data_IF_047051019822
#
_entry.id   IF_047051019822
#
_cell.length_a   1.000
_cell.length_b   1.000
_cell.length_c   1.000
_cell.angle_alpha   90.00
_cell.angle_beta   90.00
_cell.angle_gamma   90.00
#
_symmetry.space_group_name_H-M   'P 1'
#
loop_
_entity.id
_entity.type
_entity.pdbx_description
1 polymer ?
#
# COMPACT_ATOMS: atom_id res chain seq x y z
N UNK A 1 12.40 -0.48 25.48
CA UNK A 1 10.90 0.01 25.66
C UNK A 1 9.87 -0.83 25.61
N UNK A 2 8.98 -0.86 26.18
CA UNK A 2 8.13 -1.61 26.35
C UNK A 2 6.81 -0.99 25.32
N UNK A 3 6.97 -0.64 23.79
CA UNK A 3 5.79 -0.41 22.87
C UNK A 3 4.60 -0.15 22.79
N UNK A 4 4.16 -0.98 23.49
CA UNK A 4 2.47 -1.63 23.57
C UNK A 4 2.61 -0.94 24.79
N UNK A 5 2.61 -0.97 26.12
CA UNK A 5 2.25 -0.72 27.37
C UNK A 5 2.72 1.06 26.85
N UNK A 6 3.83 1.54 26.60
CA UNK A 6 4.02 3.39 26.33
C UNK A 6 2.71 3.96 25.22
N UNK A 7 2.66 3.17 23.91
CA UNK A 7 1.85 3.65 23.45
C UNK A 7 -0.03 3.44 23.90
N UNK A 8 0.00 2.80 24.50
CA UNK A 8 -1.51 2.98 25.11
C UNK A 8 -1.69 3.99 26.55
N UNK A 9 -0.40 4.39 27.04
CA UNK A 9 -0.34 5.31 27.87
C UNK A 9 -0.47 6.71 27.07
N UNK A 10 0.37 6.99 25.69
CA UNK A 10 0.28 8.13 25.47
C UNK A 10 -0.84 8.47 24.66
N UNK A 11 -1.83 7.42 24.24
CA UNK A 11 -3.14 7.44 22.90
C UNK A 11 -3.79 7.98 24.11
N UNK A 12 -3.83 7.58 25.48
CA UNK A 12 -4.52 8.26 26.36
C UNK A 12 -4.38 9.93 27.21
N UNK A 13 -3.29 10.17 27.11
CA UNK A 13 -2.62 11.23 27.34
C UNK A 13 -3.06 12.15 25.87
N UNK A 14 -2.87 11.96 24.54
CA UNK A 14 -3.13 12.67 23.52
C UNK A 14 -4.37 12.93 22.96
N UNK A 15 -5.20 12.08 23.23
CA UNK A 15 -7.01 11.68 23.22
C UNK A 15 -7.55 12.08 21.97
N UNK A 16 -6.48 11.64 20.67
CA UNK A 16 -6.19 11.95 19.34
C UNK A 16 -4.81 12.35 18.34
N UNK A 17 -4.59 11.58 17.33
CA UNK A 17 -3.70 11.70 17.05
C UNK A 17 -3.16 13.73 15.79
N UNK A 18 -5.10 13.55 15.59
CA UNK A 18 -5.38 14.19 14.87
C UNK A 18 -6.12 15.80 14.99
N UNK A 19 -6.01 16.99 14.79
CA UNK A 19 -7.04 17.97 14.87
C UNK A 19 -7.41 18.51 13.73
N UNK A 20 -8.98 19.32 13.76
CA UNK A 20 -9.06 20.27 12.72
C UNK A 20 -8.52 21.81 12.98
N UNK A 21 -8.04 22.16 12.15
CA UNK A 21 -7.31 23.68 12.73
C UNK A 21 -8.04 24.91 11.64
N UNK A 22 -7.90 25.86 11.79
CA UNK A 22 -8.54 26.78 10.72
C UNK A 22 -7.61 27.41 9.99
N UNK A 23 -7.76 27.79 8.78
CA UNK A 23 -6.38 27.86 8.32
C UNK A 23 -6.41 30.04 7.73
N UNK A 24 -7.81 30.19 8.03
CA UNK A 24 -8.10 31.86 8.01
C UNK A 24 -8.23 32.30 9.33
N UNK A 25 -7.93 33.63 9.44
CA UNK A 25 -8.26 34.03 10.25
C UNK A 25 -9.50 34.88 10.59
N UNK A 26 -10.26 34.69 11.84
CA UNK A 26 -11.84 34.89 12.49
C UNK A 26 -11.58 36.20 13.38
N UNK A 27 -11.19 37.43 13.35
CA UNK A 27 -10.93 38.12 14.44
C UNK A 27 -11.76 39.73 14.16
N UNK A 28 -11.97 39.61 13.33
CA UNK A 28 -12.95 40.82 12.83
C UNK A 28 -14.47 40.71 12.18
N UNK A 29 -15.25 42.06 11.76
CA UNK A 29 -16.36 41.52 11.28
C UNK A 29 -16.08 41.26 9.88
N UNK A 30 -15.07 41.97 9.73
CA UNK A 30 -14.74 41.88 7.84
C UNK A 30 -14.18 40.30 7.38
N UNK A 31 -13.60 39.78 8.38
CA UNK A 31 -13.22 38.29 8.41
C UNK A 31 -14.11 37.02 8.30
N UNK A 32 -15.15 37.48 9.21
CA UNK A 32 -16.54 36.46 9.50
C UNK A 32 -17.16 36.73 7.95
N UNK A 33 -17.38 37.52 7.35
CA UNK A 33 -18.13 38.05 6.44
C UNK A 33 -17.32 37.65 5.33
N UNK A 34 -16.01 37.64 4.80
CA UNK A 34 -15.42 36.52 3.85
C UNK A 34 -15.03 35.84 4.12
N UNK A 35 -14.89 35.05 5.09
CA UNK A 35 -15.07 33.80 5.52
C UNK A 35 -16.59 33.13 5.22
N UNK A 36 -17.12 33.69 5.57
CA UNK A 36 -18.74 33.06 6.14
C UNK A 36 -19.67 33.91 5.45
N UNK A 37 -20.92 34.34 6.13
CA UNK A 37 -21.75 35.38 5.34
C UNK A 37 -21.96 36.51 5.57
N UNK A 38 -21.70 37.46 4.21
CA UNK A 38 -22.01 37.28 3.13
C UNK A 38 -21.34 36.56 1.97
N UNK A 39 -20.17 37.26 2.22
CA UNK A 39 -19.25 36.71 1.22
C UNK A 39 -19.00 35.46 0.91
N UNK A 40 -18.91 34.16 1.73
CA UNK A 40 -19.10 32.90 0.78
C UNK A 40 -20.15 32.69 -0.20
N UNK A 41 -21.30 32.87 -0.19
CA UNK A 41 -22.03 32.69 -1.20
C UNK A 41 -21.43 32.81 -2.88
N UNK A 42 -19.91 33.74 -2.96
CA UNK A 42 -19.58 33.99 -3.73
C UNK A 42 -18.98 32.42 -4.62
N UNK A 43 -18.31 32.14 -4.08
CA UNK A 43 -17.40 30.81 -4.18
C UNK A 43 -18.24 29.75 -4.53
N UNK A 44 -19.84 29.51 -3.66
CA UNK A 44 -20.86 28.41 -3.94
C UNK A 44 -21.37 28.98 -5.32
N UNK A 45 -21.67 30.10 -5.88
CA UNK A 45 -21.82 30.50 -6.83
C UNK A 45 -21.11 29.80 -7.81
N UNK A 46 -19.72 30.05 -7.83
CA UNK A 46 -18.59 29.67 -8.90
C UNK A 46 -18.79 28.37 -9.18
N UNK A 47 -18.63 27.87 -7.75
CA UNK A 47 -18.26 26.09 -7.63
C UNK A 47 -19.80 25.44 -8.73
N UNK A 48 -20.87 25.91 -8.25
CA UNK A 48 -22.28 25.46 -8.76
C UNK A 48 -22.55 25.74 -10.48
N UNK A 49 -21.56 26.57 -10.77
CA UNK A 49 -21.04 26.68 -12.40
C UNK A 49 -20.03 25.53 -12.80
N UNK A 50 -19.32 25.72 -12.17
CA UNK A 50 -18.33 24.68 -12.15
C UNK A 50 -17.85 23.79 -11.02
N UNK A 51 -18.52 22.68 -11.29
CA UNK A 51 -18.12 21.82 -9.85
C UNK A 51 -16.08 21.68 -10.08
N UNK A 52 -15.73 21.87 -11.00
CA UNK A 52 -14.04 21.41 -11.02
C UNK A 52 -13.55 22.42 -10.18
N UNK A 53 -14.20 23.99 -10.07
CA UNK A 53 -13.40 24.81 -9.02
C UNK A 53 -13.82 24.46 -7.52
N UNK A 54 -14.88 23.46 -7.03
CA UNK A 54 -14.33 23.12 -5.86
C UNK A 54 -12.66 22.49 -5.65
N UNK A 55 -12.02 22.17 -6.11
CA UNK A 55 -10.40 22.10 -5.47
C UNK A 55 -9.60 23.32 -5.77
N UNK A 56 -9.95 24.46 -6.47
CA UNK A 56 -9.15 25.64 -6.04
C UNK A 56 -10.11 26.44 -5.56
N UNK A 57 -11.01 26.22 -4.56
CA UNK A 57 -11.89 27.00 -3.72
C UNK A 57 -11.80 26.51 -2.48
N UNK A 58 -11.87 25.07 -2.13
CA UNK A 58 -11.93 24.49 -0.87
C UNK A 58 -10.94 23.12 -0.83
N UNK A 59 -10.50 23.21 0.30
CA UNK A 59 -9.75 21.92 0.77
C UNK A 59 -9.46 20.73 0.06
N UNK A 60 -10.89 20.47 -0.70
CA UNK A 60 -10.88 19.26 -1.44
C UNK A 60 -9.62 18.93 -2.25
N UNK A 61 -9.23 19.83 -2.71
CA UNK A 61 -7.80 19.39 -3.44
C UNK A 61 -6.89 18.73 -2.81
N UNK A 62 -6.68 18.81 -1.52
CA UNK A 62 -5.73 18.00 -0.89
C UNK A 62 -6.40 17.32 0.13
N UNK A 63 -7.18 17.13 0.23
CA UNK A 63 -8.07 16.25 1.37
C UNK A 63 -7.96 14.76 0.82
N UNK A 64 -7.89 14.15 1.98
CA UNK A 64 -8.13 12.55 1.38
C UNK A 64 -8.92 11.66 2.49
N UNK A 65 -9.47 10.79 1.99
CA UNK A 65 -10.90 10.13 2.65
C UNK A 65 -9.90 8.69 3.73
N UNK A 66 -9.17 8.81 4.70
CA UNK A 66 -9.02 7.26 5.12
C UNK A 66 -10.06 6.68 6.14
N UNK A 67 -10.38 5.58 4.76
CA UNK A 67 -12.09 4.74 5.09
C UNK A 67 -11.67 3.16 5.46
N UNK A 68 -12.21 2.36 6.57
CA UNK A 68 -12.08 1.30 7.21
C UNK A 68 -13.65 0.62 7.62
N UNK A 69 -13.41 -0.55 7.45
CA UNK A 69 -13.96 -1.22 8.09
C UNK A 69 -14.35 -2.13 9.60
N UNK A 70 -13.01 -1.95 9.59
CA UNK A 70 -12.10 -2.64 10.95
C UNK A 70 -12.03 -4.22 10.65
N UNK A 71 -12.08 -4.29 9.87
CA UNK A 71 -11.97 -6.37 9.41
C UNK A 71 -10.59 -7.14 8.91
N UNK A 72 -9.68 -5.94 9.01
CA UNK A 72 -8.37 -6.60 8.73
C UNK A 72 -7.57 -5.74 9.68
N UNK A 73 -7.72 -5.54 10.51
CA UNK A 73 -6.75 -4.84 11.66
C UNK A 73 -5.33 -5.32 12.06
N UNK A 74 -4.20 -4.31 11.24
CA UNK A 74 -2.78 -5.40 11.59
C UNK A 74 -2.86 -7.28 11.93
N UNK A 75 -2.10 -7.49 12.45
CA UNK A 75 -2.19 -9.44 12.46
C UNK A 75 -3.77 -9.30 14.28
N UNK A 76 -4.67 -8.07 14.04
CA UNK A 76 -5.29 -8.37 15.34
C UNK A 76 -7.02 -9.24 14.53
N UNK A 77 -6.89 -8.85 13.08
CA UNK A 77 -8.22 -9.57 12.28
C UNK A 77 -8.96 -8.09 12.25
N UNK A 78 -10.25 -9.30 12.32
CA UNK A 78 -11.75 -8.44 12.55
C UNK A 78 -11.67 -7.76 13.81
N UNK A 79 -11.72 -6.66 14.10
CA UNK A 79 -12.08 -6.25 15.09
C UNK A 79 -12.90 -4.99 15.57
N UNK A 80 -13.48 -4.26 14.43
CA UNK A 80 -14.38 -3.37 13.88
C UNK A 80 -13.92 -1.97 13.84
N UNK A 81 -14.81 -1.08 12.91
CA UNK A 81 -14.38 0.28 13.00
C UNK A 81 -14.20 1.32 13.77
N UNK A 82 -14.95 0.81 15.30
CA UNK A 82 -14.56 2.07 16.36
C UNK A 82 -13.06 1.47 16.53
N UNK A 83 -12.36 -0.04 17.20
CA UNK A 83 -10.86 -0.23 17.26
C UNK A 83 -10.14 -0.23 16.15
N UNK A 84 -10.34 0.18 15.20
CA UNK A 84 -9.40 0.60 13.95
C UNK A 84 -8.87 1.69 13.68
N UNK A 85 -9.91 2.90 14.11
CA UNK A 85 -9.76 4.16 14.65
C UNK A 85 -8.09 4.45 14.73
N UNK A 86 -7.56 4.15 15.89
CA UNK A 86 -6.36 4.40 16.42
C UNK A 86 -5.35 4.13 15.29
N UNK A 87 -5.46 3.24 14.26
CA UNK A 87 -4.58 2.67 12.85
C UNK A 87 -4.78 3.96 12.00
N UNK A 88 -6.00 4.14 12.00
CA UNK A 88 -6.98 5.05 10.92
C UNK A 88 -6.08 6.88 10.93
N UNK A 89 -6.23 7.04 12.50
CA UNK A 89 -5.56 8.60 12.75
C UNK A 89 -4.13 8.70 12.71
N UNK A 90 -3.37 7.50 13.20
CA UNK A 90 -1.79 6.90 12.28
C UNK A 90 -1.63 6.93 11.03
N UNK A 91 -2.81 6.75 10.24
CA UNK A 91 -2.46 6.39 8.88
C UNK A 91 -2.24 8.34 8.56
N UNK A 92 -3.26 8.90 9.40
CA UNK A 92 -3.78 10.10 8.41
C UNK A 92 -2.78 11.09 8.83
N UNK A 93 -1.30 10.66 10.32
CA UNK A 93 -0.55 11.19 10.76
C UNK A 93 0.32 11.02 9.62
N UNK A 94 0.86 10.34 9.02
CA UNK A 94 1.87 9.55 7.78
C UNK A 94 1.40 10.58 6.68
N UNK A 95 0.34 10.50 5.84
CA UNK A 95 -0.73 11.32 5.00
C UNK A 95 0.69 12.75 5.16
N UNK A 96 -0.20 13.29 6.24
CA UNK A 96 0.50 14.83 6.79
C UNK A 96 2.44 14.56 6.55
N UNK A 97 2.72 13.85 7.62
CA UNK A 97 4.04 14.15 7.53
C UNK A 97 4.87 13.96 6.41
N UNK A 98 4.58 12.90 5.78
CA UNK A 98 5.52 12.35 4.56
C UNK A 98 5.11 13.42 3.12
N UNK A 99 3.96 13.32 3.34
CA UNK A 99 3.27 13.76 1.60
C UNK A 99 2.84 15.30 1.81
N UNK A 100 2.57 16.04 2.91
CA UNK A 100 1.75 17.06 2.76
C UNK A 100 0.43 16.91 2.81
N UNK A 101 -0.34 15.74 2.48
CA UNK A 101 -1.98 15.59 2.25
C UNK A 101 -2.50 15.90 3.67
N UNK A 102 -3.69 16.28 4.09
CA UNK A 102 -4.66 16.18 5.00
C UNK A 102 -5.39 15.01 4.69
N UNK A 103 -5.65 14.17 5.25
CA UNK A 103 -6.40 13.42 5.58
C UNK A 103 -7.45 13.22 6.90
N UNK A 104 -8.69 12.23 6.63
CA UNK A 104 -9.45 12.27 7.92
C UNK A 104 -10.41 10.92 7.33
N UNK A 105 -9.46 10.12 9.01
CA UNK A 105 -10.35 9.17 9.58
C UNK A 105 -12.23 8.80 8.83
N UNK A 106 -12.63 7.85 8.38
CA UNK A 106 -14.07 7.13 8.55
C UNK A 106 -13.95 5.55 8.50
N UNK A 107 -14.66 5.53 9.76
CA UNK A 107 -14.87 4.11 10.18
C UNK A 107 -16.63 3.77 9.56
N UNK A 108 -16.63 2.83 8.86
CA UNK A 108 -17.92 2.39 8.60
C UNK A 108 -18.80 1.18 8.90
N UNK A 109 -19.73 1.05 9.70
CA UNK A 109 -19.80 0.50 10.37
C UNK A 109 -20.85 -0.39 9.23
N UNK A 110 -20.64 -1.15 8.16
CA UNK A 110 -21.05 -2.02 7.55
C UNK A 110 -19.62 -2.99 7.18
N UNK A 111 -19.93 -4.31 6.43
CA UNK A 111 -19.27 -5.40 6.17
C UNK A 111 -19.72 -5.52 4.71
N UNK A 112 -21.12 -5.27 4.46
CA UNK A 112 -21.45 -5.18 3.02
C UNK A 112 -20.66 -4.05 2.18
N UNK A 113 -20.60 -4.79 0.59
CA UNK A 113 -19.97 -4.31 -0.21
C UNK A 113 -20.81 -3.16 -0.73
N UNK A 114 -21.43 -3.32 -0.92
CA UNK A 114 -22.23 -2.15 -1.52
C UNK A 114 -22.93 -0.87 -0.86
N UNK A 115 -22.98 -0.94 0.48
CA UNK A 115 -22.99 -0.28 1.43
C UNK A 115 -22.04 0.69 1.85
N UNK A 116 -21.04 -0.53 1.74
CA UNK A 116 -19.62 0.87 1.62
C UNK A 116 -19.16 1.45 0.57
N UNK A 117 -19.70 1.04 -0.29
CA UNK A 117 -19.60 1.79 -1.87
C UNK A 117 -20.63 3.07 -1.83
N UNK A 118 -21.57 2.46 -1.64
CA UNK A 118 -22.61 3.74 -1.59
C UNK A 118 -22.39 4.67 -0.73
N UNK A 119 -21.68 4.24 0.50
CA UNK A 119 -21.13 5.64 1.67
C UNK A 119 -19.88 6.42 1.04
N UNK A 120 -18.96 5.78 0.67
CA UNK A 120 -18.09 6.42 0.10
C UNK A 120 -18.57 7.00 -1.24
N UNK A 121 -18.92 6.46 -2.20
CA UNK A 121 -19.64 7.33 -3.55
C UNK A 121 -20.12 8.86 -2.59
N UNK A 122 -21.26 8.75 -1.57
CA UNK A 122 -22.41 9.11 -1.61
C UNK A 122 -20.87 10.89 -1.00
N UNK A 123 -20.41 10.73 -0.13
CA UNK A 123 -19.14 11.34 0.32
C UNK A 123 -17.86 11.86 -0.63
N UNK A 124 -17.68 11.41 -1.33
CA UNK A 124 -16.36 11.70 -2.32
C UNK A 124 -16.82 13.18 -2.54
N UNK A 125 -17.86 13.62 -2.88
CA UNK A 125 -18.04 15.33 -3.21
C UNK A 125 -16.81 16.19 -2.23
N UNK A 126 -16.04 15.75 -1.14
CA UNK A 126 -15.97 16.49 -0.03
C UNK A 126 -14.31 16.28 0.05
N UNK A 127 -14.06 15.62 -0.99
CA UNK A 127 -12.56 14.28 -0.63
C UNK A 127 -11.66 14.91 -2.23
N UNK A 128 -10.37 14.70 -2.15
CA UNK A 128 -9.79 14.80 -3.56
C UNK A 128 -9.17 13.59 -3.87
N UNK A 129 -9.39 12.57 -2.63
CA UNK A 129 -9.13 11.10 -3.22
C UNK A 129 -9.51 10.12 -1.77
N UNK A 130 -9.31 8.68 -2.29
CA UNK A 130 -9.76 7.87 -0.65
C UNK A 130 -8.71 7.18 -0.59
N UNK A 131 -8.07 6.59 0.57
CA UNK A 131 -7.29 5.47 0.97
C UNK A 131 -8.08 4.50 1.64
N UNK A 132 -8.29 3.43 0.97
CA UNK A 132 -9.24 1.99 1.56
C UNK A 132 -7.83 1.71 2.80
N UNK A 133 -8.38 1.03 3.46
CA UNK A 133 -7.32 0.38 4.53
C UNK A 133 -8.13 -1.01 5.59
N UNK A 134 -7.17 -1.62 5.81
CA UNK A 134 -7.83 -2.35 6.55
C UNK A 134 -8.93 -2.98 6.78
N UNK A 135 -9.22 -3.50 5.23
CA UNK A 135 -10.44 -4.42 4.88
C UNK A 135 -10.25 -5.77 4.25
N UNK A 136 -10.81 -6.25 4.75
CA UNK A 136 -10.45 -7.89 4.12
C UNK A 136 -10.97 -8.27 3.42
N UNK A 137 -9.92 -9.08 2.64
CA UNK A 137 -10.16 -10.30 1.34
C UNK A 137 -10.85 -11.03 1.32
N UNK A 138 -12.19 -11.40 0.49
CA UNK A 138 -11.68 -10.39 -1.09
C UNK A 138 -12.73 -9.51 -1.37
N UNK A 139 -13.41 -9.10 0.26
CA UNK A 139 -13.95 -7.70 -0.27
C UNK A 139 -13.46 -6.34 -0.60
N UNK A 140 -12.40 -6.83 -0.35
CA UNK A 140 -11.49 -5.15 -0.36
C UNK A 140 -10.94 -5.11 -1.92
N UNK A 141 -11.20 -5.99 -2.56
CA UNK A 141 -11.00 -6.13 -4.31
C UNK A 141 -12.17 -5.82 -4.88
N UNK A 142 -13.69 -6.01 -4.54
CA UNK A 142 -14.65 -6.03 -5.17
C UNK A 142 -15.04 -4.06 -4.76
N UNK A 143 -14.74 -3.63 -3.55
CA UNK A 143 -15.34 -2.51 -2.72
C UNK A 143 -14.20 -1.41 -4.01
N UNK A 144 -13.03 -1.88 -3.78
CA UNK A 144 -11.84 -0.78 -4.94
C UNK A 144 -12.50 -1.10 -6.02
N UNK A 145 -12.60 -1.79 -7.05
CA UNK A 145 -13.20 -2.14 -8.27
C UNK A 145 -14.61 -1.08 -8.72
N UNK A 146 -15.18 -1.45 -7.87
CA UNK A 146 -16.56 -0.57 -7.22
C UNK A 146 -16.74 0.63 -7.38
N UNK A 147 -15.72 1.17 -6.36
CA UNK A 147 -15.69 2.64 -6.03
C UNK A 147 -15.02 3.30 -7.25
N UNK A 148 -13.81 2.84 -8.56
CA UNK A 148 -13.16 3.04 -9.12
C UNK A 148 -13.99 3.10 -10.30
N UNK A 149 -15.10 1.94 -10.32
CA UNK A 149 -16.13 2.92 -11.43
C UNK A 149 -16.68 3.69 -11.23
N UNK A 150 -17.77 3.95 -10.03
CA UNK A 150 -18.46 4.89 -9.41
C UNK A 150 -18.10 6.43 -9.25
N UNK A 151 -17.00 6.60 -8.71
CA UNK A 151 -16.26 8.03 -8.21
C UNK A 151 -15.57 8.53 -9.54
N UNK A 152 -15.18 9.83 -9.66
CA UNK A 152 -14.87 10.36 -10.08
C UNK A 152 -13.16 11.00 -10.17
N UNK A 153 -12.69 10.48 -8.71
CA UNK A 153 -11.89 10.67 -7.94
C UNK A 153 -10.52 9.64 -7.51
N UNK A 154 -9.53 9.94 -7.35
CA UNK A 154 -8.53 8.30 -7.43
C UNK A 154 -8.81 7.61 -6.01
N UNK A 155 -9.25 6.30 -6.12
CA UNK A 155 -9.12 5.35 -4.81
C UNK A 155 -7.83 4.64 -4.98
N UNK A 156 -7.28 4.25 -3.69
CA UNK A 156 -6.29 3.46 -3.46
C UNK A 156 -6.53 2.15 -2.73
N UNK A 157 -5.96 1.41 -2.23
CA UNK A 157 -5.86 0.87 -1.14
C UNK A 157 -4.40 0.10 -0.82
N UNK A 158 -4.10 0.66 0.54
CA UNK A 158 -2.94 0.69 0.71
C UNK A 158 -2.50 -0.48 1.16
N UNK A 159 -3.40 -1.43 1.63
CA UNK A 159 -2.44 -2.81 2.26
C UNK A 159 -2.53 -3.46 0.42
N UNK A 160 -3.11 -3.24 -0.19
CA UNK A 160 -2.95 -3.80 -1.66
C UNK A 160 -1.78 -3.62 -2.37
N UNK A 161 -1.64 -1.96 -2.77
CA UNK A 161 -1.08 -1.70 -3.45
C UNK A 161 0.52 -0.95 -2.96
N UNK A 162 0.30 -0.21 -1.68
CA UNK A 162 1.58 0.71 -1.10
C UNK A 162 2.62 -1.20 -0.91
N UNK A 163 1.90 -2.16 -0.15
CA UNK A 163 2.85 -3.28 -0.03
C UNK A 163 3.94 -4.06 -1.25
N UNK A 164 2.97 -3.78 -2.15
CA UNK A 164 3.13 -4.53 -3.85
C UNK A 164 4.01 -3.12 -4.30
N UNK A 165 3.97 -2.28 -4.19
CA UNK A 165 4.64 -1.12 -4.85
C UNK A 165 6.30 -1.30 -3.99
N UNK A 166 6.36 -1.22 -2.42
CA UNK A 166 7.67 -1.03 -2.12
C UNK A 166 8.33 -2.36 -1.53
N UNK A 167 7.42 -3.51 -2.07
CA UNK A 167 7.93 -5.10 -1.93
C UNK A 167 8.81 -4.92 -3.37
N UNK A 168 8.29 -4.49 -4.81
CA UNK A 168 8.86 -4.37 -6.40
C UNK A 168 10.26 -3.48 -5.82
N UNK A 169 10.38 -2.29 -5.74
CA UNK A 169 11.20 -1.28 -5.02
C UNK A 169 12.20 -2.06 -4.42
N UNK A 170 12.43 -3.19 -3.46
CA UNK A 170 13.16 -3.40 -2.96
C UNK A 170 13.09 -4.77 -4.06
N UNK A 171 12.83 -5.47 -4.24
CA UNK A 171 13.01 -6.73 -5.32
C UNK A 171 13.85 -6.49 -6.71
N UNK A 172 13.61 -5.08 -6.90
CA UNK A 172 14.46 -4.98 -8.44
C UNK A 172 15.75 -4.28 -7.94
N UNK A 173 16.37 -4.08 -6.94
CA UNK A 173 17.29 -3.82 -6.44
C UNK A 173 17.97 -4.70 -5.52
N UNK A 174 17.31 -5.52 -5.14
CA UNK A 174 17.84 -7.16 -4.44
C UNK A 174 18.02 -7.56 -5.89
N UNK A 175 17.65 -8.00 -6.51
CA UNK A 175 18.41 -8.48 -8.32
C UNK A 175 19.68 -8.14 -8.67
N UNK A 176 19.80 -6.75 -8.52
CA UNK A 176 21.14 -6.13 -8.66
C UNK A 176 22.26 -6.70 -8.29
N UNK A 177 21.94 -6.28 -6.24
CA UNK A 177 22.72 -6.82 -5.32
C UNK A 177 23.03 -8.37 -5.80
N UNK A 178 22.43 -9.61 -6.36
CA UNK A 178 22.32 -10.74 -6.53
C UNK A 178 23.05 -11.13 -8.21
N UNK A 179 22.68 -10.11 -8.56
CA UNK A 179 23.32 -10.28 -10.37
C UNK A 179 22.31 -10.85 -11.09
N UNK A 180 20.80 -11.48 -10.87
CA UNK A 180 19.74 -12.06 -11.13
C UNK A 180 19.29 -11.28 -12.48
N UNK A 181 18.88 -11.46 -13.49
CA UNK A 181 17.46 -11.23 -13.81
C UNK A 181 16.17 -11.81 -13.72
N UNK A 182 15.04 -10.51 -14.22
CA UNK A 182 13.83 -10.53 -14.03
C UNK A 182 12.96 -11.57 -14.21
N UNK A 183 13.03 -11.74 -15.64
CA UNK A 183 13.06 -12.49 -16.82
C UNK A 183 13.52 -14.14 -16.50
N UNK A 184 14.28 -14.12 -15.79
CA UNK A 184 15.12 -15.75 -15.25
C UNK A 184 14.70 -16.50 -13.77
N UNK A 185 14.44 -15.49 -12.98
CA UNK A 185 13.98 -15.75 -11.76
C UNK A 185 12.57 -16.51 -11.74
N UNK A 186 12.59 -17.83 -10.79
CA UNK A 186 11.55 -18.15 -10.35
C UNK A 186 11.55 -17.89 -8.94
N UNK A 187 10.25 -17.02 -8.67
CA UNK A 187 9.49 -16.48 -7.78
C UNK A 187 8.41 -17.27 -6.66
N UNK A 188 8.26 -17.55 -5.25
CA UNK A 188 7.40 -18.32 -5.08
C UNK A 188 6.85 -17.19 -3.66
N UNK A 189 5.98 -17.15 -3.62
CA UNK A 189 5.25 -16.03 -2.75
C UNK A 189 4.01 -16.73 -1.93
N UNK A 190 3.85 -16.80 -0.63
CA UNK A 190 3.01 -17.36 0.70
C UNK A 190 2.40 -16.03 0.85
N UNK A 191 1.11 -16.18 0.75
CA UNK A 191 -0.18 -15.62 1.44
C UNK A 191 -1.18 -15.69 0.39
N UNK A 192 -2.46 -15.34 0.94
CA UNK A 192 -3.66 -15.18 -0.08
C UNK A 192 -4.19 -14.22 0.11
N UNK A 193 -3.72 -13.49 1.07
CA UNK A 193 -4.69 -12.27 1.30
C UNK A 193 -4.67 -11.04 0.66
N UNK A 194 -4.89 -9.59 0.44
CA UNK A 194 -4.87 -8.58 -0.37
C UNK A 194 -3.18 -8.02 -0.84
N UNK A 195 -2.47 -8.11 0.07
CA UNK A 195 -0.89 -8.27 -0.25
C UNK A 195 -0.51 -8.99 -1.30
N UNK A 196 -0.86 -10.12 -1.31
CA UNK A 196 -0.14 -11.02 -1.40
C UNK A 196 -0.97 -11.23 -2.88
N UNK A 197 -2.13 -11.09 -3.18
CA UNK A 197 -2.10 -10.62 -4.42
C UNK A 197 -2.09 -9.70 -5.44
N UNK A 198 -1.71 -8.56 -4.99
CA UNK A 198 -1.66 -7.34 -5.32
C UNK A 198 0.42 -7.52 -5.52
N UNK A 199 0.87 -7.93 -4.90
CA UNK A 199 2.82 -7.91 -5.42
C UNK A 199 2.62 -8.92 -6.19
N UNK A 200 1.72 -9.94 -6.54
CA UNK A 200 1.59 -11.03 -7.92
C UNK A 200 1.77 -10.55 -8.75
N UNK A 201 0.31 -9.30 -8.75
CA UNK A 201 -0.19 -8.45 -9.98
C UNK A 201 1.24 -8.04 -10.61
N UNK A 202 1.74 -7.18 -9.73
CA UNK A 202 2.79 -5.83 -10.07
C UNK A 202 3.68 -6.64 -10.26
N UNK A 203 3.97 -7.55 -10.02
CA UNK A 203 5.19 -8.70 -10.46
C UNK A 203 4.93 -8.78 -11.96
N UNK A 204 3.70 -9.40 -12.17
CA UNK A 204 3.66 -10.11 -13.81
C UNK A 204 3.39 -8.69 -14.73
N UNK A 205 2.74 -7.37 -14.28
CA UNK A 205 3.24 -6.10 -14.56
C UNK A 205 4.81 -5.29 -14.87
N UNK A 206 5.63 -5.72 -14.20
CA UNK A 206 6.82 -5.43 -14.44
C UNK A 206 7.72 -6.59 -15.02
N UNK A 207 6.89 -7.47 -15.42
CA UNK A 207 8.00 -7.94 -16.49
C UNK A 207 8.02 -10.03 -16.00
N UNK A 208 8.22 -10.12 -14.69
CA UNK A 208 8.70 -11.48 -14.33
C UNK A 208 7.52 -12.14 -14.61
N UNK A 209 7.79 -13.72 -14.73
CA UNK A 209 7.40 -14.62 -15.62
C UNK A 209 7.06 -15.66 -14.92
N UNK A 210 8.06 -16.29 -14.12
CA UNK A 210 7.72 -17.20 -13.58
C UNK A 210 7.73 -17.04 -12.03
N UNK A 211 6.39 -17.00 -11.75
CA UNK A 211 5.52 -16.86 -10.37
C UNK A 211 4.45 -17.82 -10.03
N UNK A 212 5.22 -18.72 -8.88
CA UNK A 212 4.05 -19.62 -7.85
C UNK A 212 3.60 -19.15 -6.96
N UNK A 213 2.40 -18.97 -6.59
CA UNK A 213 1.37 -18.18 -5.56
C UNK A 213 1.11 -19.69 -4.65
N UNK A 214 1.26 -19.76 -3.21
CA UNK A 214 0.81 -20.41 -2.58
C UNK A 214 0.24 -20.23 -1.43
N UNK A 215 -0.85 -20.75 -1.13
CA UNK A 215 -1.74 -20.79 0.15
C UNK A 215 -1.44 -21.63 1.15
N UNK A 216 -2.21 -21.31 2.14
CA UNK A 216 -1.98 -22.37 3.45
C UNK A 216 -2.28 -23.58 3.38
N UNK A 217 -3.02 -23.95 1.99
CA UNK A 217 -3.33 -25.35 1.59
C UNK A 217 -2.37 -26.14 0.43
N UNK A 218 -0.82 -25.18 -0.13
CA UNK A 218 -0.02 -25.47 -1.03
C UNK A 218 0.17 -24.27 -2.15
N UNK A 219 -0.06 -24.80 -3.54
CA UNK A 219 0.39 -24.03 -4.46
C UNK A 219 -0.84 -23.95 -5.34
N UNK A 220 -1.01 -22.43 -5.57
CA UNK A 220 -2.05 -22.44 -5.92
C UNK A 220 -2.08 -22.53 -8.08
N UNK A 221 -2.89 -23.16 -8.81
CA UNK A 221 -2.81 -23.13 -10.43
C UNK A 221 -4.17 -23.75 -10.64
N UNK A 222 -4.41 -23.71 -11.73
CA UNK A 222 -5.37 -23.64 -12.65
C UNK A 222 -6.11 -24.91 -13.10
N UNK A 223 -7.39 -24.96 -12.39
CA UNK A 223 -7.88 -26.11 -11.80
C UNK A 223 -7.74 -26.92 -10.30
N UNK A 224 -7.56 -26.43 -9.73
CA UNK A 224 -7.58 -26.58 -8.36
C UNK A 224 -8.86 -26.55 -7.77
N UNK A 225 -9.12 -26.82 -6.72
CA UNK A 225 -10.45 -27.03 -6.20
C UNK A 225 -10.48 -26.17 -5.02
N UNK A 226 -11.78 -25.45 -4.47
CA UNK A 226 -11.88 -24.53 -3.24
C UNK A 226 -11.36 -23.75 -3.48
N UNK A 227 -11.03 -22.81 -4.83
CA UNK A 227 -10.74 -21.30 -5.16
C UNK A 227 -11.82 -20.83 -4.88
N UNK A 228 -11.43 -19.18 -3.98
CA UNK A 228 -12.45 -18.32 -4.02
C UNK A 228 -12.19 -17.46 -5.72
N UNK A 229 -13.06 -16.54 -5.98
CA UNK A 229 -12.95 -16.06 -7.30
C UNK A 229 -11.61 -15.58 -7.25
N UNK A 230 -11.41 -14.14 -6.71
CA UNK A 230 -9.74 -13.66 -6.93
C UNK A 230 -8.31 -14.38 -6.76
N UNK A 231 -8.44 -16.10 -6.22
CA UNK A 231 -7.34 -17.16 -6.27
C UNK A 231 -8.11 -17.64 -7.50
N UNK A 232 -8.95 -17.95 -8.50
CA UNK A 232 -9.32 -18.40 -9.99
C UNK A 232 -8.72 -17.41 -10.61
N UNK A 233 -8.80 -16.02 -10.66
CA UNK A 233 -8.14 -15.11 -11.22
C UNK A 233 -6.88 -15.39 -11.56
N UNK A 234 -5.87 -15.16 -10.06
CA UNK A 234 -4.71 -15.73 -10.20
C UNK A 234 -4.35 -16.77 -10.60
N UNK A 235 -4.95 -18.22 -10.50
CA UNK A 235 -4.52 -19.13 -11.02
C UNK A 235 -4.39 -19.54 -12.64
N UNK A 236 -5.12 -18.76 -13.50
CA UNK A 236 -4.88 -18.04 -14.74
C UNK A 236 -3.32 -17.59 -15.45
N UNK A 237 -2.67 -16.67 -14.39
CA UNK A 237 -1.58 -15.81 -14.76
C UNK A 237 -0.36 -15.84 -13.93
N UNK A 238 -0.49 -17.20 -13.11
CA UNK A 238 0.38 -17.29 -12.35
C UNK A 238 0.78 -19.01 -12.38
N UNK A 239 1.75 -19.94 -11.91
CA UNK A 239 2.28 -21.14 -11.79
C UNK A 239 1.08 -21.81 -13.04
N UNK A 240 1.89 -21.56 -14.47
CA UNK A 240 1.53 -21.97 -15.70
C UNK A 240 1.71 -23.21 -15.99
N UNK A 241 2.92 -24.16 -15.50
CA UNK A 241 3.12 -25.60 -15.43
C UNK A 241 2.48 -26.11 -14.59
N UNK A 242 1.49 -25.67 -13.83
CA UNK A 242 0.88 -26.19 -12.82
C UNK A 242 1.15 -27.33 -11.43
N UNK A 243 2.45 -26.43 -11.61
CA UNK A 243 3.13 -27.51 -10.35
C UNK A 243 2.09 -27.09 -8.80
N UNK A 244 1.66 -28.73 -8.67
CA UNK A 244 1.07 -28.87 -7.78
C UNK A 244 2.11 -28.95 -6.12
N UNK A 245 1.58 -29.17 -4.86
CA UNK A 245 2.59 -28.86 -3.87
C UNK A 245 2.43 -27.94 -2.93
N UNK A 246 2.76 -28.72 -1.29
CA UNK A 246 3.14 -27.27 -0.18
C UNK A 246 4.30 -26.55 -0.18
N UNK A 247 4.26 -25.49 -0.11
CA UNK A 247 5.40 -24.60 0.42
C UNK A 247 6.89 -25.08 0.41
N UNK A 248 7.29 -26.31 1.17
CA UNK A 248 8.37 -26.70 1.00
C UNK A 248 8.97 -27.82 -0.41
N UNK A 249 8.19 -27.94 -1.25
CA UNK A 249 7.72 -28.79 -2.73
C UNK A 249 8.27 -27.56 -3.52
N UNK A 250 7.38 -26.36 -3.24
CA UNK A 250 7.66 -25.67 -4.76
C UNK A 250 8.53 -24.66 -4.64
N UNK A 251 9.66 -24.61 -3.24
CA UNK A 251 10.20 -23.48 -2.81
C UNK A 251 11.47 -23.95 -3.85
N UNK A 252 11.61 -25.39 -3.98
CA UNK A 252 12.74 -26.10 -4.27
C UNK A 252 13.46 -25.56 -5.28
N UNK A 253 14.31 -24.71 -5.38
CA UNK A 253 15.19 -24.56 -6.49
C UNK A 253 14.53 -22.61 -7.26
N UNK A 254 13.97 -22.13 -6.83
CA UNK A 254 13.56 -20.36 -6.37
C UNK A 254 14.69 -19.51 -5.77
N UNK A 255 14.59 -18.79 -6.65
CA UNK A 255 15.31 -17.68 -6.32
C UNK A 255 15.09 -16.53 -5.83
N UNK A 256 13.71 -16.44 -5.56
CA UNK A 256 12.81 -15.11 -4.64
C UNK A 256 11.83 -15.99 -3.86
N UNK A 257 11.89 -15.89 -2.41
CA UNK A 257 10.45 -16.36 -1.41
C UNK A 257 9.92 -14.37 -0.92
N UNK A 258 8.76 -14.28 -1.25
CA UNK A 258 8.26 -12.86 -0.83
C UNK A 258 6.89 -13.81 0.25
N UNK A 259 6.82 -13.64 1.31
CA UNK A 259 5.90 -14.00 2.36
C UNK A 259 5.42 -12.74 3.01
N UNK A 260 4.02 -12.74 3.06
CA UNK A 260 2.49 -11.90 3.18
C UNK A 260 1.93 -12.86 4.24
N UNK A 261 2.41 -13.73 4.97
CA UNK A 261 1.40 -14.95 5.55
C UNK A 261 1.29 -15.02 7.10
N UNK A 262 2.12 -15.98 7.79
CA UNK A 262 2.26 -16.30 9.06
C UNK A 262 3.64 -16.52 9.56
N UNK A 263 3.73 -16.45 10.58
CA UNK A 263 4.96 -16.56 11.58
C UNK A 263 5.39 -18.03 11.52
N UNK A 264 6.53 -17.92 10.90
CA UNK A 264 7.38 -19.77 10.84
C UNK A 264 6.93 -19.94 9.52
N UNK A 265 6.30 -19.42 8.89
CA UNK A 265 6.18 -20.38 7.49
C UNK A 265 6.82 -20.82 6.41
N UNK A 266 8.47 -20.22 6.88
CA UNK A 266 9.22 -20.27 5.94
C UNK A 266 10.73 -21.32 7.18
N UNK A 267 11.14 -22.38 6.83
CA UNK A 267 12.09 -22.58 7.38
C UNK A 267 13.84 -22.47 6.86
N UNK A 268 14.53 -22.62 7.60
CA UNK A 268 15.71 -22.47 7.52
C UNK A 268 15.98 -23.53 6.26
N UNK A 269 15.62 -24.92 6.39
CA UNK A 269 15.51 -25.58 5.49
C UNK A 269 14.79 -26.31 4.58
N UNK A 270 14.01 -25.06 4.41
CA UNK A 270 13.65 -24.87 3.06
C UNK A 270 14.16 -23.64 2.55
N UNK A 271 14.71 -22.89 2.67
CA UNK A 271 15.59 -21.85 2.26
C UNK A 271 16.96 -22.48 1.88
N UNK A 272 17.37 -23.29 2.72
CA UNK A 272 18.50 -24.29 1.94
C UNK A 272 18.69 -25.23 0.54
N UNK A 273 17.10 -24.66 -0.07
CA UNK A 273 16.85 -25.79 -1.20
C UNK A 273 16.90 -25.03 -1.99
N UNK A 274 16.62 -23.35 -1.99
CA UNK A 274 16.76 -22.28 -2.50
C UNK A 274 17.90 -22.17 -3.64
N UNK A 275 17.83 -21.62 -5.04
CA UNK A 275 18.99 -21.32 -5.67
C UNK A 275 20.06 -20.36 -4.78
N UNK A 276 21.40 -20.85 -5.02
CA UNK A 276 22.46 -19.71 -4.80
C UNK A 276 21.90 -18.61 -4.90
N UNK A 277 22.49 -17.70 -3.69
CA UNK A 277 21.95 -16.03 -3.76
C UNK A 277 20.43 -15.93 -3.85
N UNK A 278 20.04 -16.55 -2.93
CA UNK A 278 18.52 -16.18 -2.49
C UNK A 278 18.53 -15.25 -1.82
N UNK A 279 16.67 -14.56 -2.31
CA UNK A 279 16.43 -13.28 -1.98
C UNK A 279 15.04 -13.79 -1.20
N UNK A 280 15.22 -13.62 -0.18
CA UNK A 280 14.07 -13.96 1.33
C UNK A 280 13.30 -12.38 1.63
N UNK A 281 12.17 -12.37 1.37
CA UNK A 281 10.89 -11.07 2.11
C UNK A 281 10.12 -12.01 2.90
N UNK A 282 10.79 -11.52 3.82
CA UNK A 282 9.87 -12.23 4.84
C UNK A 282 8.78 -10.97 5.95
N UNK A 283 7.14 -10.80 4.79
CA UNK A 283 6.69 -9.41 5.62
C UNK A 283 6.05 -9.71 6.50
N UNK A 284 5.61 -10.72 7.07
CA UNK A 284 4.39 -10.79 8.26
C UNK A 284 5.04 -9.91 9.16
N UNK A 285 3.93 -9.40 10.00
CA UNK A 285 4.35 -8.76 11.24
C UNK A 285 3.02 -9.21 12.26
N UNK A 286 3.58 -8.92 13.72
CA UNK A 286 4.63 -8.56 14.14
C UNK A 286 6.11 -9.75 13.73
N UNK A 287 5.44 -10.40 13.63
CA UNK A 287 6.58 -11.93 13.83
C UNK A 287 6.63 -12.29 11.80
N UNK A 288 8.07 -12.38 11.59
CA UNK A 288 8.12 -12.67 9.93
C UNK A 288 8.09 -13.99 9.69
N UNK A 289 7.66 -14.63 8.45
CA UNK A 289 7.92 -16.07 8.28
C UNK A 289 8.95 -16.88 8.36
N UNK A 290 10.10 -15.89 8.60
CA UNK A 290 11.38 -16.76 9.27
C UNK A 290 11.68 -15.29 9.50
N UNK A 291 13.18 -15.44 10.51
CA UNK A 291 13.99 -14.70 11.20
C UNK A 291 15.24 -14.49 10.33
N UNK A 292 15.65 -12.83 9.90
CA UNK A 292 16.90 -13.16 9.19
C UNK A 292 18.15 -13.47 9.78
N UNK A 293 18.40 -13.80 10.63
CA UNK A 293 19.60 -14.74 10.95
C UNK A 293 19.38 -16.62 10.99
N UNK A 294 17.99 -16.92 10.89
CA UNK A 294 17.71 -18.33 10.20
C UNK A 294 17.32 -18.03 8.55
N UNK A 295 17.07 -16.95 7.62
CA UNK A 295 17.30 -17.34 6.70
C UNK A 295 18.79 -17.34 6.15
N UNK A 296 19.64 -16.43 6.66
CA UNK A 296 21.08 -16.31 6.26
C UNK A 296 21.92 -17.82 6.65
N UNK A 297 21.24 -18.37 7.81
CA UNK A 297 21.57 -19.97 7.78
C UNK A 297 21.41 -20.88 6.74
N UNK A 298 20.48 -20.24 6.16
CA UNK A 298 19.66 -21.07 4.95
C UNK A 298 20.23 -20.99 4.00
N UNK A 299 21.39 -20.08 3.89
CA UNK A 299 21.82 -19.54 2.58
C UNK A 299 21.30 -17.98 1.65
N UNK A 300 20.69 -17.34 2.33
CA UNK A 300 20.02 -16.61 1.83
C UNK A 300 20.56 -14.92 1.83
N UNK A 301 20.81 -14.53 0.95
CA UNK A 301 21.78 -13.29 0.55
C UNK A 301 21.35 -12.27 0.65
N UNK A 302 19.75 -11.78 0.33
CA UNK A 302 19.29 -10.62 0.79
C UNK A 302 18.20 -11.20 1.29
N UNK A 303 17.89 -10.40 2.42
CA UNK A 303 17.08 -10.34 3.43
C UNK A 303 16.13 -9.10 4.03
N UNK A 304 14.18 -9.19 3.47
CA UNK A 304 13.99 -8.01 4.21
C UNK A 304 12.68 -8.58 4.86
N UNK A 305 12.24 -7.52 5.48
CA UNK A 305 11.34 -8.04 6.63
C UNK A 305 10.27 -6.43 6.79
N UNK A 306 9.41 -7.09 7.49
CA UNK A 306 8.12 -5.37 7.41
C UNK A 306 8.52 -5.11 9.15
N UNK A 307 9.84 -4.96 9.68
CA UNK A 307 10.17 -4.72 10.69
C UNK A 307 11.60 -3.42 10.78
N UNK A 308 11.06 -2.66 11.55
CA UNK A 308 12.31 -1.58 11.73
C UNK A 308 13.41 -1.70 12.70
N UNK A 309 13.57 -2.98 13.53
CA UNK A 309 14.43 -3.28 13.78
C UNK A 309 15.57 -4.33 13.17
N UNK A 310 15.29 -4.60 11.94
CA UNK A 310 16.18 -5.30 10.62
C UNK A 310 16.23 -4.06 9.74
N UNK A 311 17.80 -4.69 9.36
CA UNK A 311 18.00 -4.12 7.99
C UNK A 311 16.76 -4.17 6.68
N UNK A 312 16.58 -3.25 5.34
CA UNK A 312 16.17 -3.48 4.27
C UNK A 312 13.95 -3.74 5.07
N UNK A 313 14.02 -2.89 5.98
CA UNK A 313 12.25 -2.55 5.96
C UNK A 313 11.26 -2.35 4.58
N UNK A 314 10.61 -3.09 4.91
CA UNK A 314 9.43 -3.17 3.92
C UNK A 314 8.57 -2.24 4.82
N UNK A 315 8.12 -0.85 3.99
CA UNK A 315 6.83 -0.25 4.69
C UNK A 315 6.48 0.86 3.70
N UNK A 316 4.85 0.49 3.64
CA UNK A 316 4.00 1.02 3.04
C UNK A 316 4.25 2.91 2.74
N UNK A 317 4.76 3.27 4.32
CA UNK A 317 5.16 4.60 4.17
C UNK A 317 6.12 5.43 3.02
N UNK A 318 7.15 4.42 2.67
CA UNK A 318 7.84 5.13 1.23
C UNK A 318 6.80 5.44 -0.38
N UNK A 319 5.78 4.65 -0.03
CA UNK A 319 4.73 4.56 -1.36
C UNK A 319 3.70 5.40 -1.12
N UNK A 320 2.44 5.25 -0.17
CA UNK A 320 1.39 6.02 -0.34
C UNK A 320 1.44 7.62 0.02
N UNK A 321 2.29 8.39 0.87
CA UNK A 321 1.84 9.58 0.91
C UNK A 321 2.40 10.20 -0.35
N UNK A 322 3.79 9.88 -0.85
CA UNK A 322 4.11 10.47 -2.33
C UNK A 322 3.20 10.03 -3.23
N UNK A 323 2.85 9.27 -3.17
CA UNK A 323 1.81 8.66 -4.37
C UNK A 323 0.31 9.41 -4.26
N UNK A 324 -0.13 9.64 -2.86
CA UNK A 324 -1.70 11.00 -3.00
C UNK A 324 -0.74 12.24 -3.20
N UNK A 325 0.11 12.41 -2.97
CA UNK A 325 1.00 13.89 -2.63
C UNK A 325 1.28 14.32 -4.69
N UNK A 326 1.75 13.26 -5.29
CA UNK A 326 1.52 13.80 -7.22
C UNK A 326 0.38 13.49 -7.41
N UNK A 327 -0.15 12.35 -6.91
CA UNK A 327 -1.96 12.52 -8.14
C UNK A 327 -2.83 13.59 -7.38
N UNK A 328 -1.94 14.55 -6.33
CA UNK A 328 -3.13 15.47 -6.23
C UNK A 328 -2.04 16.70 -6.91
N UNK A 329 -1.40 17.22 -6.99
CA UNK A 329 -0.26 17.81 -7.68
C UNK A 329 -0.83 18.04 -9.47
N UNK A 330 -1.43 17.17 -9.64
CA UNK A 330 -1.57 16.81 -11.02
C UNK A 330 -3.31 16.78 -11.34
N UNK A 331 -4.07 16.39 -10.17
CA UNK A 331 -5.49 16.40 -10.04
C UNK A 331 -5.87 15.15 -10.99
N UNK A 332 -5.04 14.16 -10.85
CA UNK A 332 -5.58 12.71 -11.54
C UNK A 332 -6.88 12.23 -11.11
N UNK A 333 -7.62 11.62 -12.07
CA UNK A 333 -8.80 11.01 -11.54
C UNK A 333 -8.43 9.89 -11.44
N UNK A 334 -7.50 8.69 -11.48
CA UNK A 334 -6.92 7.64 -11.29
C UNK A 334 -5.60 7.52 -10.42
N UNK A 335 -5.46 6.41 -9.53
CA UNK A 335 -4.35 5.73 -9.63
C UNK A 335 -3.98 4.40 -10.17
N UNK A 336 -3.44 4.38 -11.65
CA UNK A 336 -3.84 3.31 -12.29
C UNK A 336 -2.14 2.74 -12.28
N UNK A 337 -2.04 1.57 -12.66
CA UNK A 337 -0.72 0.88 -13.03
C UNK A 337 0.38 1.42 -13.53
N UNK A 338 0.31 2.19 -14.39
CA UNK A 338 1.57 3.07 -14.85
C UNK A 338 2.17 3.92 -13.79
N UNK A 339 1.43 4.49 -13.03
CA UNK A 339 1.62 5.81 -11.75
C UNK A 339 1.93 4.62 -10.30
N UNK A 340 1.47 3.52 -10.30
CA UNK A 340 2.62 2.58 -9.00
C UNK A 340 3.85 1.86 -9.86
N UNK A 341 3.78 2.04 -10.82
CA UNK A 341 5.31 1.36 -11.66
C UNK A 341 6.40 2.35 -10.85
N UNK A 342 5.71 3.88 -11.70
CA UNK A 342 6.48 4.61 -11.41
C UNK A 342 6.93 4.83 -9.87
N UNK A 343 5.96 4.85 -9.19
CA UNK A 343 6.27 4.73 -7.66
C UNK A 343 7.89 3.83 -7.26
N UNK A 344 7.17 2.66 -7.91
CA UNK A 344 8.17 1.62 -7.38
C UNK A 344 9.90 1.87 -7.91
N UNK A 345 10.14 2.11 -9.28
CA UNK A 345 11.07 2.79 -9.64
C UNK A 345 11.83 3.85 -9.25
N UNK A 346 11.05 4.98 -8.87
CA UNK A 346 11.23 6.19 -8.27
C UNK A 346 11.95 5.73 -6.77
N UNK A 347 11.17 4.88 -6.03
CA UNK A 347 11.66 4.40 -4.34
C UNK A 347 13.12 3.42 -4.91
N UNK A 348 12.95 3.06 -5.83
CA UNK A 348 14.76 1.40 -5.89
C UNK A 348 15.66 2.74 -6.97
N UNK A 349 14.93 4.26 -7.55
CA UNK A 349 16.31 4.54 -8.60
C UNK A 349 17.09 5.41 -7.01
N UNK A 350 16.52 5.61 -5.91
CA UNK A 350 17.25 6.18 -4.85
C UNK A 350 18.14 6.14 -4.02
N UNK A 351 18.36 4.92 -4.48
CA UNK A 351 20.09 3.97 -3.59
C UNK A 351 20.55 4.06 -5.26
N UNK A 352 22.06 4.53 -5.29
CA UNK A 352 22.92 4.32 -6.39
C UNK A 352 23.23 3.09 -6.65
N UNK A 353 23.89 2.42 -7.64
CA UNK A 353 24.99 1.08 -7.62
C UNK A 353 25.67 0.74 -7.03
N UNK A 354 26.42 2.32 -6.82
CA UNK A 354 27.67 2.02 -5.69
C UNK A 354 27.11 1.86 -3.91
N UNK A 355 25.84 2.55 -3.48
CA UNK A 355 25.29 2.02 -2.49
C UNK A 355 24.89 0.87 -2.54
N UNK A 356 24.35 -0.09 -3.31
CA UNK A 356 23.84 -0.86 -3.07
C UNK A 356 24.37 -2.27 -2.88
N UNK A 357 23.83 -2.74 -1.84
CA UNK A 357 24.51 -3.66 -1.10
C UNK A 357 23.47 -4.77 -0.45
N UNK A 358 23.85 -6.26 0.40
CA UNK A 358 22.66 -6.99 1.43
C UNK A 358 21.60 -6.54 1.85
N UNK A 359 22.61 -5.48 2.75
CA UNK A 359 21.90 -4.88 3.73
C UNK A 359 20.99 -3.24 3.66
N UNK A 360 21.10 -2.88 1.89
CA UNK A 360 20.51 -1.58 1.77
C UNK A 360 20.03 -1.89 -0.23
N UNK A 361 18.80 -2.18 0.43
CA UNK A 361 18.30 -2.79 -0.91
C UNK A 361 16.73 -1.38 -0.84
N UNK A 362 16.60 -0.85 -0.04
CA UNK A 362 15.21 -0.11 0.07
C UNK A 362 15.42 1.24 0.64
N UNK A 363 15.56 2.35 0.84
CA UNK A 363 15.71 3.32 1.29
C UNK A 363 15.18 3.06 2.80
N UNK A 364 15.52 4.00 3.82
CA UNK A 364 14.92 4.20 5.32
C UNK A 364 13.62 4.99 5.21
N UNK A 365 12.84 4.66 6.03
CA UNK A 365 11.07 4.92 5.98
C UNK A 365 11.34 6.94 6.22
N UNK A 366 12.30 7.31 6.70
CA UNK A 366 12.50 8.69 7.29
C UNK A 366 13.47 9.64 6.21
N UNK A 367 13.95 8.34 5.23
CA UNK A 367 14.71 9.55 4.31
C UNK A 367 13.94 10.62 3.06
N UNK A 368 14.12 11.81 3.91
CA UNK A 368 13.71 12.72 3.46
C UNK A 368 13.46 13.50 1.39
N UNK A 369 14.32 12.48 0.28
CA UNK A 369 13.69 12.40 -0.69
C UNK A 369 12.90 11.46 -0.93
N UNK A 370 12.44 10.58 -0.56
CA UNK A 370 11.42 9.51 -0.82
C UNK A 370 10.15 10.26 -1.06
N UNK A 371 9.52 10.57 -0.43
CA UNK A 371 8.31 11.58 -0.76
C UNK A 371 8.22 12.90 -1.74
N UNK A 372 9.47 13.70 -2.16
CA UNK A 372 9.41 14.31 -3.09
C UNK A 372 9.49 13.49 -4.51
N UNK A 373 10.86 12.49 -4.53
CA UNK A 373 11.16 12.00 -5.72
C UNK A 373 9.84 10.72 -6.65
N UNK A 374 8.81 9.95 -5.19
CA UNK A 374 7.61 9.39 -6.12
C UNK A 374 6.67 10.14 -6.20
N UNK A 375 6.45 11.65 -5.77
CA UNK A 375 5.49 12.90 -6.39
C UNK A 375 5.68 12.97 -7.51
N UNK A 376 7.20 13.32 -7.82
CA UNK A 376 7.36 13.75 -8.90
C UNK A 376 6.86 13.04 -10.07
N UNK A 377 7.43 11.54 -9.52
CA UNK A 377 7.30 10.22 -10.92
C UNK A 377 5.89 9.74 -10.96
N UNK A 378 4.81 9.45 -10.00
CA UNK A 378 3.45 9.69 -10.48
C UNK A 378 3.18 10.63 -10.83
N UNK A 379 2.94 11.92 -10.58
CA UNK A 379 2.54 13.03 -11.42
C UNK A 379 3.00 13.04 -12.76
N UNK A 380 4.22 12.87 -13.21
CA UNK A 380 4.57 12.38 -14.81
C UNK A 380 4.11 11.30 -15.22
N UNK A 381 4.11 9.97 -14.18
CA UNK A 381 2.84 8.90 -15.29
C UNK A 381 1.63 9.34 -15.54
N UNK A 382 0.76 9.88 -14.75
CA UNK A 382 -0.28 10.39 -14.23
C UNK A 382 -0.63 11.14 -15.81
N UNK A 383 -0.38 12.43 -16.05
CA UNK A 383 0.33 13.07 -17.31
C UNK A 383 -0.12 12.18 -18.52
N UNK A 384 1.24 11.20 -18.60
CA UNK A 384 1.85 10.53 -19.57
C UNK A 384 0.46 9.20 -19.80
N UNK A 385 -0.17 9.11 -18.33
CA UNK A 385 -1.38 7.91 -18.79
C UNK A 385 -2.62 8.54 -19.48
N UNK A 386 -2.79 9.45 -19.07
CA UNK A 386 -3.42 10.77 -19.45
C UNK A 386 -4.83 10.68 -18.57
N UNK A 387 -4.65 10.62 -17.24
CA UNK A 387 -5.47 10.53 -15.85
C UNK A 387 -5.34 11.90 -15.41
N UNK A 388 -4.40 12.61 -15.64
CA UNK A 388 -4.04 14.26 -15.31
C UNK A 388 -5.23 15.09 -15.52
N UNK A 389 -5.40 16.00 -14.80
CA UNK A 389 -6.29 16.98 -15.29
C UNK A 389 -5.14 18.57 -15.39
N UNK A 390 -4.31 18.54 -14.98
CA UNK A 390 -3.34 19.70 -15.32
C UNK A 390 -2.37 19.43 -15.25
#
# INVERSE_FOLDING_TARGET
>A
MDYAKESLRLHGEWKGKIEVVTTVPVETKDDLSLAYTPGVAQPCIEISKDVNKSYDLTRRHNLCAVVTDGTAVLGLGDIGPEAGMPVMEGKCVLFKAFGDVDAFPLCVKSKDVDEIVNTVYMISGSFGGVNLEDISAPRCFEIERKLKEKCDIPIFHDDQHGTAIVTLAGLLNALKVVGKKKEEVKIVTSGAGAAAISIVKLLLSAGFKNVIKTARTGAIYAGREKLNWIKEEMAQVTNLEKKAGSLAEVIVGADVFIGVSAPGTLTTEMVKTMNKDAIVFACANPTPEIFPDDAKAGGARVISTGRSDFPNQVNNVLAFPGIFRGTFDVRASDINEEMKMAAAMAIADLISDEELNEDYIIPAAFDPRVGPSVAKAVAAAARKSGVASN
#
